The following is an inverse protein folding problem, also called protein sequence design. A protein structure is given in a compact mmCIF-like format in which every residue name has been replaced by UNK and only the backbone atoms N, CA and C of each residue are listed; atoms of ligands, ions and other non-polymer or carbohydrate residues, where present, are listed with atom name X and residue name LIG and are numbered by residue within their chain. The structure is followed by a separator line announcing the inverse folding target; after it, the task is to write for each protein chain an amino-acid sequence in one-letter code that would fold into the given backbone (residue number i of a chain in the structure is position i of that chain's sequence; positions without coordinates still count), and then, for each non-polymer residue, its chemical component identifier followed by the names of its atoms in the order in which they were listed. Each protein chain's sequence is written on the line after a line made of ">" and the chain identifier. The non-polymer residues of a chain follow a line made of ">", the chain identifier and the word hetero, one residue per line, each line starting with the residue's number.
data_IF_263662966336
#
_entry.id   IF_263662966336
#
_cell.length_a   1.000
_cell.length_b   1.000
_cell.length_c   1.000
_cell.angle_alpha   90.00
_cell.angle_beta   90.00
_cell.angle_gamma   90.00
#
_symmetry.space_group_name_H-M   'P 1'
#
loop_
_entity.id
_entity.type
_entity.pdbx_description
1 polymer ?
#
# COMPACT_ATOMS: atom_id res chain seq x y z
N UNK A 1 11.26 2.31 2.32
CA UNK A 1 12.81 1.28 2.84
C UNK A 1 12.48 0.22 2.45
N UNK A 2 11.00 -0.70 3.10
CA UNK A 2 10.60 -2.19 3.13
C UNK A 2 10.78 -3.04 1.70
N UNK A 3 10.54 -2.07 0.99
CA UNK A 3 10.04 -2.40 -0.67
C UNK A 3 11.49 -2.71 -1.08
N UNK A 4 12.41 -1.11 -1.05
CA UNK A 4 13.31 -1.63 -1.48
C UNK A 4 14.01 -2.99 -1.17
N UNK A 5 14.39 -2.82 0.32
CA UNK A 5 15.05 -4.44 1.34
C UNK A 5 14.52 -5.45 0.29
N UNK A 6 12.83 -5.44 0.39
CA UNK A 6 11.99 -6.83 -0.21
C UNK A 6 12.77 -6.88 -1.79
N UNK A 7 12.59 -6.27 -2.34
CA UNK A 7 12.96 -6.08 -4.30
C UNK A 7 14.41 -6.55 -4.29
N UNK A 8 15.67 -6.20 -3.66
CA UNK A 8 16.76 -6.66 -3.41
C UNK A 8 17.11 -7.92 -2.57
N UNK A 9 16.38 -8.08 -2.11
CA UNK A 9 15.92 -9.78 -1.22
C UNK A 9 16.23 -10.85 -2.36
N UNK A 10 14.76 -10.77 -3.03
CA UNK A 10 14.20 -10.92 -3.95
C UNK A 10 14.34 -11.14 -5.50
N UNK A 11 15.55 -10.16 -5.20
CA UNK A 11 15.91 -9.70 -6.90
C UNK A 11 15.85 -10.83 -7.91
N UNK A 12 17.01 -11.91 -7.29
CA UNK A 12 17.06 -12.95 -8.25
C UNK A 12 15.74 -13.90 -8.95
N UNK A 13 15.13 -14.39 -7.67
CA UNK A 13 13.83 -14.70 -7.86
C UNK A 13 12.18 -13.71 -8.64
N UNK A 14 12.75 -12.50 -8.86
CA UNK A 14 11.90 -11.55 -9.25
C UNK A 14 12.57 -11.22 -10.95
N UNK A 15 13.50 -12.20 -11.50
CA UNK A 15 14.38 -11.84 -12.92
C UNK A 15 14.90 -9.93 -12.60
N UNK A 16 15.59 -9.47 -11.38
CA UNK A 16 15.61 -8.50 -11.60
C UNK A 16 17.17 -8.24 -11.87
N UNK A 17 17.61 -7.38 -12.61
CA UNK A 17 19.12 -7.28 -12.98
C UNK A 17 20.09 -6.30 -11.66
N UNK A 18 18.94 -5.05 -11.42
CA UNK A 18 19.14 -4.08 -10.17
C UNK A 18 18.11 -3.67 -9.51
N UNK A 19 18.28 -3.41 -8.57
CA UNK A 19 17.80 -2.58 -7.52
C UNK A 19 18.33 -1.24 -7.20
N UNK A 20 17.51 0.09 -7.71
CA UNK A 20 17.91 1.05 -7.75
C UNK A 20 17.35 1.73 -6.09
N UNK A 21 17.59 2.55 -5.48
CA UNK A 21 16.75 3.32 -5.20
C UNK A 21 16.92 5.04 -5.01
N UNK A 22 16.69 6.36 -5.08
CA UNK A 22 16.61 7.65 -4.72
C UNK A 22 16.70 7.81 -3.65
N UNK A 23 17.62 8.43 -3.32
CA UNK A 23 17.50 9.36 -2.16
C UNK A 23 18.34 11.05 -2.49
N UNK A 24 17.02 11.91 -2.37
CA UNK A 24 17.80 13.26 -1.94
C UNK A 24 18.56 13.43 -0.75
N UNK A 25 18.21 13.82 0.36
CA UNK A 25 18.87 14.43 1.58
C UNK A 25 19.38 13.30 2.01
N UNK A 26 21.12 13.81 2.21
CA UNK A 26 21.92 13.06 2.79
C UNK A 26 22.19 13.47 4.77
N UNK A 27 21.00 12.48 5.40
CA UNK A 27 20.87 12.74 6.76
C UNK A 27 22.31 11.91 7.28
N UNK A 28 22.61 12.00 8.19
CA UNK A 28 23.69 11.43 9.09
C UNK A 28 22.67 10.42 9.93
N UNK A 29 21.78 10.49 10.28
CA UNK A 29 20.70 9.89 11.23
C UNK A 29 20.10 9.00 10.64
N UNK A 30 20.40 8.99 8.95
CA UNK A 30 19.87 7.82 8.34
C UNK A 30 20.81 7.00 7.21
N UNK A 31 21.81 7.48 8.01
CA UNK A 31 22.96 6.55 7.45
C UNK A 31 22.94 4.73 8.03
N UNK A 32 22.11 4.52 8.83
CA UNK A 32 22.52 2.52 8.98
C UNK A 32 21.60 2.28 8.35
N UNK A 33 20.47 3.26 7.86
CA UNK A 33 18.83 3.18 6.99
C UNK A 33 19.62 2.34 5.47
N UNK A 34 20.36 3.28 4.97
CA UNK A 34 21.22 3.64 3.48
C UNK A 34 21.90 2.27 3.79
N UNK A 35 23.11 1.79 4.78
CA UNK A 35 23.59 0.92 4.72
C UNK A 35 23.16 -0.37 4.46
N UNK A 36 22.45 -0.69 5.78
CA UNK A 36 21.38 -1.80 5.22
C UNK A 36 20.60 -2.34 4.14
N UNK A 37 20.22 -1.01 3.03
CA UNK A 37 19.75 -1.32 1.75
C UNK A 37 20.79 -2.01 0.88
N UNK A 38 22.48 -0.82 0.94
CA UNK A 38 23.53 -1.47 0.25
C UNK A 38 23.52 -2.80 0.69
N UNK A 39 24.29 -3.08 1.79
CA UNK A 39 24.46 -4.74 1.81
C UNK A 39 23.33 -5.37 1.53
N UNK A 40 22.17 -5.27 0.95
CA UNK A 40 21.31 -6.31 0.65
C UNK A 40 21.17 -6.04 -1.34
N UNK A 41 22.16 -5.40 -1.79
CA UNK A 41 22.90 -5.09 -3.22
C UNK A 41 22.08 -4.16 -3.79
N UNK A 42 20.82 -3.34 -3.03
CA UNK A 42 20.53 -2.02 -3.78
C UNK A 42 21.40 -1.21 -4.05
N UNK A 43 21.31 -0.21 -5.26
CA UNK A 43 22.04 0.40 -5.68
C UNK A 43 21.86 2.03 -5.13
N UNK A 44 22.46 2.86 -4.44
CA UNK A 44 21.85 4.25 -4.25
C UNK A 44 22.19 5.33 -5.37
N UNK A 45 21.07 6.39 -5.50
CA UNK A 45 21.63 7.43 -6.69
C UNK A 45 20.97 8.87 -5.69
N UNK A 46 21.06 9.74 -6.35
CA UNK A 46 20.82 11.03 -5.85
C UNK A 46 20.77 11.96 -6.93
N UNK A 47 20.46 13.36 -6.44
CA UNK A 47 20.64 14.30 -7.65
C UNK A 47 22.07 14.80 -7.69
N UNK A 48 22.95 15.48 -8.76
CA UNK A 48 23.92 15.67 -9.29
C UNK A 48 24.71 16.61 -7.82
N UNK A 49 23.95 17.39 -7.63
CA UNK A 49 23.91 18.74 -6.41
C UNK A 49 24.13 17.90 -5.07
N UNK A 50 23.96 16.45 -4.99
CA UNK A 50 23.86 16.09 -3.11
C UNK A 50 24.45 14.63 -3.46
N UNK A 51 25.30 14.37 -4.37
CA UNK A 51 26.58 13.06 -4.42
C UNK A 51 27.35 13.54 -3.61
N UNK A 52 27.84 14.57 -3.73
CA UNK A 52 29.24 14.88 -3.06
C UNK A 52 28.87 14.81 -1.58
N UNK A 53 27.62 14.97 -1.20
CA UNK A 53 27.59 14.94 0.28
C UNK A 53 27.20 13.60 0.80
N UNK A 54 26.34 12.80 0.07
CA UNK A 54 26.42 11.32 -0.41
C UNK A 54 28.05 10.91 0.36
N UNK A 55 29.05 11.12 -0.70
CA UNK A 55 30.46 10.60 -0.44
C UNK A 55 31.21 11.17 0.51
N UNK A 56 30.58 12.45 1.51
CA UNK A 56 30.99 12.51 3.01
C UNK A 56 31.08 11.55 4.15
N UNK A 57 29.77 11.24 3.70
CA UNK A 57 28.55 9.99 4.75
C UNK A 57 29.27 9.12 4.53
N UNK A 58 30.10 8.07 3.49
CA UNK A 58 30.48 7.21 3.09
C UNK A 58 30.09 6.50 2.18
N UNK A 59 29.35 7.13 1.11
CA UNK A 59 28.85 5.89 0.26
C UNK A 59 29.01 6.75 -1.19
N UNK A 60 30.22 6.19 -1.15
CA UNK A 60 31.36 6.31 -2.62
C UNK A 60 30.47 5.47 -3.79
N UNK A 61 29.33 4.81 -3.77
CA UNK A 61 28.73 4.11 -4.64
C UNK A 61 27.49 5.09 -5.24
N UNK A 62 27.65 6.11 -4.21
CA UNK A 62 26.27 7.70 -4.81
C UNK A 62 26.37 7.84 -6.11
N UNK A 63 25.81 7.36 -7.16
CA UNK A 63 25.67 8.13 -8.14
C UNK A 63 24.52 8.85 -8.80
N UNK A 64 24.81 9.51 -10.14
CA UNK A 64 23.48 10.47 -10.90
C UNK A 64 22.31 9.56 -10.76
N UNK A 65 21.08 10.41 -10.81
CA UNK A 65 19.60 9.72 -10.94
C UNK A 65 19.20 9.90 -12.29
N UNK A 66 19.78 10.68 -13.39
CA UNK A 66 19.29 10.42 -14.46
C UNK A 66 19.67 9.52 -15.32
N UNK A 67 20.41 8.96 -14.97
CA UNK A 67 21.00 7.57 -15.50
C UNK A 67 20.38 6.37 -15.07
N UNK A 68 20.09 6.47 -13.84
CA UNK A 68 19.52 5.46 -13.18
C UNK A 68 18.04 5.71 -14.15
N UNK A 69 17.18 6.83 -13.93
CA UNK A 69 15.88 6.56 -15.11
C UNK A 69 15.91 6.19 -16.20
N UNK A 70 17.45 6.56 -16.99
CA UNK A 70 17.12 6.42 -17.96
C UNK A 70 17.54 4.60 -18.44
N UNK A 71 18.51 4.05 -17.23
CA UNK A 71 18.31 2.61 -17.54
C UNK A 71 17.69 1.90 -16.85
N UNK A 72 16.14 2.38 -16.41
CA UNK A 72 15.43 1.65 -15.59
C UNK A 72 14.34 1.07 -16.65
N UNK A 73 13.82 -0.12 -15.74
CA UNK A 73 12.53 -0.54 -17.14
C UNK A 73 11.09 -0.30 -16.10
N UNK A 74 11.11 -0.20 -14.68
CA UNK A 74 10.27 0.07 -14.18
C UNK A 74 10.74 1.56 -13.11
N UNK A 75 9.92 2.30 -12.79
CA UNK A 75 10.19 3.36 -11.93
C UNK A 75 8.98 3.14 -10.60
N UNK A 76 9.50 3.14 -9.65
CA UNK A 76 8.18 2.96 -8.39
C UNK A 76 8.49 4.53 -7.64
N UNK A 77 7.22 5.17 -7.64
CA UNK A 77 7.61 6.70 -6.85
C UNK A 77 6.64 6.07 -5.26
N UNK A 78 7.21 6.52 -4.49
CA UNK A 78 7.08 6.48 -3.18
C UNK A 78 6.70 7.55 -2.08
N UNK A 79 7.27 8.50 -2.98
CA UNK A 79 6.88 10.06 -2.20
C UNK A 79 5.32 10.51 -2.88
N UNK A 80 4.83 11.31 -1.55
CA UNK A 80 3.47 12.35 -2.32
C UNK A 80 3.27 12.67 -3.15
N UNK A 81 4.16 12.97 -4.10
CA UNK A 81 4.29 13.92 -4.88
C UNK A 81 4.49 13.34 -6.62
N UNK A 82 3.77 11.97 -6.93
CA UNK A 82 3.59 11.01 -7.66
C UNK A 82 3.50 11.87 -8.82
N UNK A 83 2.14 12.68 -9.37
CA UNK A 83 1.57 13.03 -10.48
C UNK A 83 2.83 14.75 -10.78
N UNK A 84 3.33 15.40 -9.33
CA UNK A 84 4.06 16.47 -10.36
C UNK A 84 5.80 16.04 -10.24
N UNK A 85 5.40 14.63 -10.51
CA UNK A 85 7.09 14.05 -10.81
C UNK A 85 6.78 13.74 -11.79
N UNK A 86 5.74 13.10 -12.50
CA UNK A 86 5.17 12.51 -13.51
C UNK A 86 5.41 13.81 -14.48
N UNK A 87 4.73 15.10 -14.33
CA UNK A 87 5.01 16.06 -14.76
C UNK A 87 5.96 17.05 -15.34
N UNK A 88 6.84 16.72 -14.17
CA UNK A 88 8.10 17.24 -13.97
C UNK A 88 9.36 16.72 -14.81
N UNK A 89 9.53 15.21 -14.97
CA UNK A 89 10.48 14.18 -15.00
C UNK A 89 9.60 13.09 -15.91
N UNK A 90 8.97 12.25 -15.30
CA UNK A 90 9.08 10.95 -16.05
C UNK A 90 8.09 10.93 -17.72
N UNK A 91 7.27 11.90 -17.58
CA UNK A 91 6.62 12.37 -18.87
C UNK A 91 7.78 12.30 -19.82
N UNK A 92 9.01 12.85 -19.57
CA UNK A 92 10.10 13.23 -20.78
C UNK A 92 11.00 11.69 -20.76
N UNK A 93 10.50 11.11 -20.32
CA UNK A 93 11.39 9.51 -20.44
C UNK A 93 10.92 8.40 -21.37
N UNK A 94 11.68 7.61 -21.43
CA UNK A 94 10.95 6.44 -22.73
C UNK A 94 9.77 5.87 -22.27
N UNK A 95 8.37 6.26 -22.52
CA UNK A 95 7.06 5.37 -22.55
C UNK A 95 6.89 3.83 -22.96
N UNK A 96 7.70 3.40 -22.65
CA UNK A 96 7.81 1.46 -22.95
C UNK A 96 8.13 0.96 -21.61
N UNK A 97 8.73 2.16 -20.54
CA UNK A 97 9.30 2.29 -18.93
C UNK A 97 7.79 1.41 -18.47
N UNK A 98 7.42 1.08 -17.40
CA UNK A 98 6.35 0.78 -16.16
C UNK A 98 6.44 1.96 -15.35
N UNK A 99 5.27 2.85 -14.80
CA UNK A 99 5.28 3.96 -13.66
C UNK A 99 4.28 2.98 -12.69
N UNK A 100 4.53 3.53 -11.37
CA UNK A 100 3.99 3.28 -10.43
C UNK A 100 4.10 4.45 -9.49
N UNK A 101 2.92 4.83 -9.08
CA UNK A 101 2.72 5.70 -7.81
C UNK A 101 2.35 4.91 -6.75
N UNK A 102 1.93 5.55 -5.44
CA UNK A 102 1.39 5.24 -4.34
C UNK A 102 0.48 6.15 -3.77
N UNK A 103 -0.67 5.15 -2.54
CA UNK A 103 -1.36 6.35 -2.10
C UNK A 103 -2.50 7.10 -2.75
N UNK A 104 -2.05 8.38 -2.10
CA UNK A 104 -3.14 9.13 -2.75
C UNK A 104 -3.04 9.88 -4.15
N UNK A 105 -2.28 9.90 -4.58
CA UNK A 105 -1.46 9.95 -6.09
C UNK A 105 -2.76 10.02 -7.39
N UNK A 106 -4.41 10.22 -6.98
CA UNK A 106 -5.61 10.11 -7.95
C UNK A 106 -5.06 10.60 -9.17
N UNK A 107 -5.33 10.08 -10.37
CA UNK A 107 -4.77 10.47 -11.85
C UNK A 107 -3.91 10.21 -12.48
N UNK A 108 -2.54 9.55 -11.07
CA UNK A 108 -1.72 8.96 -12.04
C UNK A 108 -1.63 7.99 -12.65
N UNK A 109 -2.42 6.87 -12.96
CA UNK A 109 -2.65 6.45 -13.56
C UNK A 109 -3.57 5.01 -13.79
N UNK A 110 -3.76 3.59 -14.14
CA UNK A 110 -4.99 3.06 -13.75
C UNK A 110 -4.65 2.09 -12.38
N UNK A 111 -6.26 2.23 -11.68
CA UNK A 111 -5.76 2.25 -10.53
C UNK A 111 -5.80 0.79 -10.21
N UNK A 112 -4.67 0.08 -9.00
CA UNK A 112 -4.39 -1.39 -9.21
C UNK A 112 -4.32 -1.71 -7.57
N UNK A 113 -4.83 -2.81 -7.65
CA UNK A 113 -4.73 -3.57 -6.35
C UNK A 113 -4.67 -5.31 -6.75
N UNK A 114 -3.21 -5.89 -5.98
CA UNK A 114 -2.74 -6.71 -6.78
C UNK A 114 -3.81 -8.35 -6.04
N UNK A 115 -4.18 -8.82 -6.81
CA UNK A 115 -5.33 -10.41 -7.00
C UNK A 115 -7.20 -9.61 -7.00
N UNK A 116 -6.92 -7.97 -7.02
CA UNK A 116 -8.04 -7.65 -7.30
C UNK A 116 -8.29 -7.57 -8.85
N UNK A 117 -7.63 -6.81 -9.20
CA UNK A 117 -7.80 -6.33 -10.96
C UNK A 117 -6.38 -6.40 -11.72
N UNK A 118 -5.96 -7.82 -11.40
CA UNK A 118 -4.64 -8.20 -11.62
C UNK A 118 -4.42 -8.03 -13.71
N UNK A 119 -5.94 -8.27 -14.38
CA UNK A 119 -5.70 -7.81 -15.38
C UNK A 119 -4.56 -6.84 -16.19
N UNK A 120 -5.78 -5.29 -15.60
CA UNK A 120 -4.72 -4.33 -15.49
C UNK A 120 -3.70 -4.33 -16.42
N UNK A 121 -2.93 -5.14 -15.41
CA UNK A 121 -1.28 -5.34 -16.28
C UNK A 121 -0.64 -5.78 -17.55
N UNK A 122 -1.88 -6.50 -17.71
CA UNK A 122 -1.93 -6.62 -19.72
C UNK A 122 -2.41 -5.59 -20.66
N UNK A 123 -3.09 -4.71 -19.99
CA UNK A 123 -2.87 -3.60 -21.03
C UNK A 123 -2.21 -2.38 -21.64
N UNK A 124 -2.73 -1.95 -22.69
CA UNK A 124 -1.20 -1.18 -23.00
C UNK A 124 -0.62 0.33 -22.33
N UNK A 125 -1.54 0.30 -21.40
CA UNK A 125 -1.23 1.30 -20.13
C UNK A 125 0.42 0.43 -19.14
N UNK A 126 0.71 1.90 -19.57
CA UNK A 126 2.47 2.35 -18.36
C UNK A 126 2.24 2.68 -17.14
N UNK A 127 1.42 3.25 -16.53
CA UNK A 127 1.03 4.09 -15.57
C UNK A 127 0.33 3.03 -14.68
N UNK A 128 0.98 3.11 -13.53
CA UNK A 128 -0.33 2.28 -12.12
C UNK A 128 -0.29 2.93 -10.96
N UNK A 129 -1.19 3.11 -10.53
CA UNK A 129 -1.99 3.95 -8.76
C UNK A 129 -1.60 2.42 -8.59
N UNK A 130 -1.33 2.11 -7.12
CA UNK A 130 -0.98 0.95 -6.33
C UNK A 130 -2.15 1.83 -5.60
N UNK A 131 -3.54 0.72 -5.06
CA UNK A 131 -4.07 1.31 -4.63
C UNK A 131 -3.59 1.23 -2.51
N UNK A 132 -4.28 2.73 -1.78
CA UNK A 132 -3.45 2.81 -0.43
C UNK A 132 -4.05 1.22 0.43
N UNK A 133 -3.07 1.13 1.72
CA UNK A 133 -3.67 0.40 2.62
C UNK A 133 -5.24 0.29 2.85
N UNK A 134 -5.83 1.09 3.54
CA UNK A 134 -7.11 1.08 3.79
C UNK A 134 -7.58 0.55 2.74
N UNK A 135 -7.84 1.28 1.35
CA UNK A 135 -8.52 0.17 0.48
C UNK A 135 -8.30 -0.66 0.13
N UNK A 136 -6.71 -1.46 0.02
CA UNK A 136 -6.75 -2.40 -0.09
C UNK A 136 -7.28 -3.14 0.70
N UNK A 137 -7.44 -3.00 2.21
CA UNK A 137 -7.85 -3.69 3.47
C UNK A 137 -9.60 -4.03 3.38
N UNK A 138 -10.23 -2.63 2.35
CA UNK A 138 -11.57 -3.22 2.10
C UNK A 138 -11.47 -4.17 1.06
N UNK A 139 -11.00 -3.91 -0.33
CA UNK A 139 -10.90 -4.46 -1.38
C UNK A 139 -10.73 -6.04 -0.77
N UNK A 140 -9.87 -6.67 -0.35
CA UNK A 140 -9.53 -7.57 0.51
C UNK A 140 -10.82 -8.29 1.12
N UNK A 141 -11.52 -7.40 2.34
CA UNK A 141 -12.91 -8.19 2.47
C UNK A 141 -13.68 -8.43 1.57
N UNK A 142 -14.00 -7.41 1.04
CA UNK A 142 -15.29 -6.97 -0.16
C UNK A 142 -15.20 -8.87 -0.96
N UNK A 143 -14.29 -9.12 -1.35
CA UNK A 143 -13.67 -9.98 -2.24
C UNK A 143 -13.90 -11.10 -1.72
N UNK A 144 -13.03 -11.20 -0.73
CA UNK A 144 -13.22 -12.60 0.36
C UNK A 144 -14.98 -12.97 1.21
N UNK A 145 -15.66 -11.75 0.80
CA UNK A 145 -16.83 -12.07 1.96
C UNK A 145 -18.37 -11.75 0.49
N UNK A 146 -18.11 -11.41 -0.24
CA UNK A 146 -18.82 -10.37 -0.90
C UNK A 146 -18.99 -10.31 -2.30
N UNK A 147 -18.29 -11.48 -3.20
CA UNK A 147 -17.63 -11.59 -4.45
C UNK A 147 -17.99 -12.92 -4.52
N UNK A 148 -18.72 -13.72 -3.92
CA UNK A 148 -19.33 -15.09 -4.38
C UNK A 148 -20.55 -15.15 -5.22
N UNK A 149 -20.54 -16.06 -6.31
CA UNK A 149 -21.76 -15.85 -7.47
C UNK A 149 -23.19 -15.65 -6.88
N UNK A 150 -22.97 -16.30 -5.77
CA UNK A 150 -24.18 -16.96 -4.80
C UNK A 150 -24.53 -15.67 -4.22
N UNK A 151 -23.75 -14.65 -4.02
CA UNK A 151 -24.15 -14.08 -2.93
C UNK A 151 -24.61 -12.24 -3.66
N UNK A 152 -25.23 -11.48 -2.87
CA UNK A 152 -25.66 -10.53 -3.72
C UNK A 152 -25.09 -9.40 -2.44
N UNK A 153 -24.12 -8.50 -2.44
CA UNK A 153 -23.75 -7.66 -1.43
C UNK A 153 -25.14 -6.69 -2.06
N UNK A 154 -25.63 -5.99 -0.81
CA UNK A 154 -26.39 -4.83 -0.80
C UNK A 154 -26.39 -3.57 -0.10
N UNK A 155 -25.37 -3.82 0.87
CA UNK A 155 -24.11 -2.63 1.33
C UNK A 155 -23.39 -2.96 1.58
N UNK A 156 -22.22 -2.30 1.98
CA UNK A 156 -20.84 -2.42 2.94
C UNK A 156 -20.34 -1.09 3.29
N UNK A 157 -20.10 -1.24 4.88
CA UNK A 157 -20.19 -0.17 5.85
C UNK A 157 -18.81 -0.20 6.24
N UNK A 158 -17.67 1.02 6.00
CA UNK A 158 -16.43 0.66 6.45
C UNK A 158 -16.02 1.74 8.03
N UNK A 159 -15.59 1.60 8.74
CA UNK A 159 -14.65 2.82 9.14
C UNK A 159 -13.20 2.33 9.67
N UNK A 160 -12.44 3.61 9.10
CA UNK A 160 -11.50 3.26 9.03
C UNK A 160 -10.42 4.43 10.64
N UNK A 161 -9.95 2.97 11.55
CA UNK A 161 -9.39 3.94 12.56
C UNK A 161 -8.09 3.48 12.00
N UNK A 162 -8.23 5.02 11.74
CA UNK A 162 -6.37 5.33 11.44
C UNK A 162 -5.23 5.77 13.01
N UNK A 163 -3.76 4.91 12.72
CA UNK A 163 -2.84 5.43 13.43
C UNK A 163 -2.38 6.60 12.80
N UNK A 164 -2.06 7.78 14.09
CA UNK A 164 -1.45 9.37 13.94
C UNK A 164 -0.54 9.10 13.03
N UNK A 165 0.64 8.52 13.18
CA UNK A 165 1.52 8.88 11.90
C UNK A 165 1.92 7.32 11.13
N UNK A 166 2.73 7.73 9.82
CA UNK A 166 3.34 6.04 9.75
C UNK A 166 4.29 5.90 10.50
N UNK A 167 4.83 4.81 10.51
CA UNK A 167 6.34 4.52 11.43
C UNK A 167 6.82 4.90 11.22
N UNK A 168 7.65 5.59 10.17
CA UNK A 168 8.71 6.45 9.99
C UNK A 168 8.35 8.14 10.24
N UNK A 169 7.43 8.40 10.78
CA UNK A 169 6.83 9.83 10.62
C UNK A 169 6.77 10.10 12.35
N UNK A 170 6.82 11.27 13.16
CA UNK A 170 6.67 11.82 14.14
C UNK A 170 5.85 13.48 14.24
N UNK A 171 5.51 14.06 13.18
CA UNK A 171 5.10 15.35 12.99
C UNK A 171 3.99 15.65 13.28
N UNK A 172 2.91 14.55 13.27
CA UNK A 172 1.52 14.68 13.40
C UNK A 172 1.14 14.24 14.93
N UNK A 173 0.77 15.04 15.23
CA UNK A 173 0.52 14.52 17.11
C UNK A 173 -1.24 14.63 17.12
N UNK A 174 -1.52 13.79 17.48
CA UNK A 174 -3.18 14.14 17.53
C UNK A 174 -3.57 13.34 18.98
N UNK A 175 -3.97 14.62 20.11
CA UNK A 175 -4.03 14.38 21.17
C UNK A 175 -5.45 13.78 21.61
N UNK A 176 -6.30 13.84 20.64
CA UNK A 176 -7.44 13.22 20.61
C UNK A 176 -8.17 12.15 19.74
N UNK A 177 -9.04 11.60 19.25
CA UNK A 177 -9.51 10.71 18.19
C UNK A 177 -10.33 12.11 17.08
N UNK A 178 -9.37 12.13 16.09
CA UNK A 178 -10.15 13.14 15.30
C UNK A 178 -10.64 12.46 13.79
N UNK A 179 -11.65 12.98 13.49
CA UNK A 179 -12.81 12.48 12.49
C UNK A 179 -12.47 13.38 11.21
N UNK A 180 -12.36 12.05 10.30
CA UNK A 180 -11.76 12.92 8.64
C UNK A 180 -13.11 13.33 7.90
N UNK A 181 -13.16 14.78 7.46
CA UNK A 181 -14.15 15.30 6.62
C UNK A 181 -14.52 14.46 5.67
N UNK A 182 -16.19 14.01 5.06
CA UNK A 182 -16.37 13.19 3.81
C UNK A 182 -15.83 13.92 2.97
N UNK A 183 -15.27 13.37 1.61
CA UNK A 183 -15.11 14.01 0.77
C UNK A 183 -15.77 14.10 -0.27
N UNK A 184 -17.56 12.97 -0.43
CA UNK A 184 -18.39 12.74 -0.97
C UNK A 184 -19.67 12.29 -0.01
N UNK A 185 -20.64 12.99 -0.92
CA UNK A 185 -22.18 11.74 0.15
C UNK A 185 -22.31 10.52 -0.19
N UNK A 186 -22.12 9.83 -1.33
CA UNK A 186 -22.23 8.81 -2.01
C UNK A 186 -21.20 8.06 -0.95
N UNK A 187 -19.82 8.28 -1.26
CA UNK A 187 -19.03 7.37 -0.72
C UNK A 187 -18.40 7.40 0.88
N UNK A 188 -18.62 8.88 1.09
CA UNK A 188 -17.94 8.94 2.55
C UNK A 188 -16.82 9.79 2.51
N UNK A 189 -15.49 8.90 2.82
CA UNK A 189 -14.51 8.71 2.37
C UNK A 189 -13.75 8.38 1.06
N UNK A 190 -12.40 8.86 0.58
CA UNK A 190 -12.25 8.47 -0.78
C UNK A 190 -11.66 6.37 -0.83
N UNK A 191 -11.35 5.79 0.54
CA UNK A 191 -11.29 4.65 1.05
C UNK A 191 -12.46 3.77 -0.18
N UNK A 192 -14.31 4.44 0.54
CA UNK A 192 -14.56 3.61 -0.42
C UNK A 192 -14.96 3.61 -2.02
N UNK A 193 -14.57 4.79 -2.80
CA UNK A 193 -14.69 5.17 -3.89
C UNK A 193 -13.73 4.20 -4.64
N UNK A 194 -12.13 4.51 -3.84
CA UNK A 194 -11.08 3.89 -4.67
C UNK A 194 -12.09 2.20 -4.70
N UNK A 195 -11.84 1.91 -3.92
CA UNK A 195 -12.46 0.11 -3.81
C UNK A 195 -13.51 0.09 -5.02
N UNK A 196 -14.81 0.68 -5.21
CA UNK A 196 -15.92 0.65 -5.86
C UNK A 196 -15.16 1.31 -7.11
N UNK A 197 -14.05 2.07 -7.68
CA UNK A 197 -13.53 2.29 -9.05
C UNK A 197 -12.60 0.81 -9.18
N UNK A 198 -12.02 0.17 -8.67
CA UNK A 198 -11.48 -0.94 -8.98
C UNK A 198 -12.11 -2.17 -8.98
N UNK A 199 -13.47 -2.35 -8.61
CA UNK A 199 -14.39 -3.17 -8.97
C UNK A 199 -15.07 -3.13 -10.06
N UNK A 200 -15.61 -1.70 -10.08
CA UNK A 200 -16.21 -1.00 -11.16
C UNK A 200 -15.14 -1.63 -13.03
N UNK A 201 -13.85 -1.51 -12.87
CA UNK A 201 -13.00 -1.77 -13.98
C UNK A 201 -13.52 -3.35 -14.29
N UNK A 202 -13.87 -4.52 -12.94
CA UNK A 202 -14.26 -5.52 -13.48
C UNK A 202 -15.84 -5.39 -13.89
N UNK A 203 -16.42 -4.65 -13.73
CA UNK A 203 -17.65 -4.62 -14.32
C UNK A 203 -19.11 -4.66 -13.18
N UNK A 204 -17.71 -4.46 -11.72
CA UNK A 204 -19.04 -4.88 -10.26
C UNK A 204 -18.91 -3.74 -9.58
N UNK A 205 -20.53 -3.25 -10.18
CA UNK A 205 -20.73 -1.78 -8.92
C UNK A 205 -21.56 -2.38 -7.60
N UNK A 206 -20.56 -1.70 -6.83
CA UNK A 206 -20.54 -1.84 -5.06
C UNK A 206 -21.44 -0.83 -4.34
N UNK A 207 -22.07 -0.79 -3.83
CA UNK A 207 -22.55 0.36 -2.80
C UNK A 207 -21.67 0.10 -1.67
N UNK A 208 -20.96 1.17 -1.21
CA UNK A 208 -19.67 1.16 -0.71
C UNK A 208 -19.68 2.59 -0.14
N UNK A 209 -20.07 2.34 1.48
CA UNK A 209 -19.61 3.51 2.42
C UNK A 209 -18.30 4.13 3.05
N UNK A 210 -17.64 4.56 3.50
CA UNK A 210 -16.54 4.47 4.21
C UNK A 210 -16.73 5.89 4.99
N UNK A 211 -16.13 5.86 6.26
CA UNK A 211 -15.89 6.65 7.04
C UNK A 211 -14.38 6.39 7.55
N UNK A 212 -13.35 7.57 8.08
CA UNK A 212 -12.07 7.31 8.90
C UNK A 212 -11.72 8.21 10.39
N UNK A 213 -11.43 7.29 11.41
CA UNK A 213 -11.15 8.89 12.43
C UNK A 213 -9.26 8.34 12.68
N UNK A 214 -8.70 9.53 12.91
CA UNK A 214 -7.33 8.94 12.80
C UNK A 214 -7.44 8.90 14.96
N UNK A 215 -6.35 8.62 15.49
CA UNK A 215 -6.50 8.00 16.98
C UNK A 215 -5.31 8.28 17.11
N UNK A 216 -4.95 8.22 18.48
CA UNK A 216 -3.80 8.56 19.41
C UNK A 216 -2.93 7.44 19.52
N UNK A 217 -3.03 6.53 18.72
CA UNK A 217 -2.32 5.20 18.34
C UNK A 217 -1.34 4.95 17.21
N UNK A 218 -0.36 4.11 17.64
CA UNK A 218 0.87 4.40 15.82
C UNK A 218 1.04 3.24 15.14
N UNK A 219 0.42 1.63 15.67
CA UNK A 219 0.48 0.78 15.35
C UNK A 219 -0.22 0.07 14.01
N UNK A 220 -1.40 -0.79 14.01
CA UNK A 220 -1.68 -0.86 12.87
C UNK A 220 -2.95 -0.26 12.47
N UNK A 221 -3.51 0.38 11.48
CA UNK A 221 -4.79 0.49 11.22
C UNK A 221 -5.78 -0.59 11.29
N UNK A 222 -7.34 -0.28 12.10
CA UNK A 222 -7.84 -0.91 12.30
C UNK A 222 -8.93 -0.98 11.76
N UNK A 223 -10.02 -2.18 11.65
CA UNK A 223 -10.93 -1.29 9.84
C UNK A 223 -12.11 -1.80 10.81
N UNK A 224 -13.18 -1.69 11.26
CA UNK A 224 -14.87 -2.05 11.61
C UNK A 224 -15.40 -2.15 10.36
N UNK A 225 -16.03 -2.98 9.84
CA UNK A 225 -17.29 -3.36 8.89
C UNK A 225 -18.47 -4.21 9.30
N UNK A 226 -19.41 -4.03 8.59
CA UNK A 226 -20.49 -4.71 8.45
C UNK A 226 -20.71 -5.07 6.91
N UNK A 227 -21.07 -5.64 6.32
CA UNK A 227 -21.86 -6.26 5.15
C UNK A 227 -23.19 -6.98 5.20
N UNK A 228 -24.26 -5.92 4.63
CA UNK A 228 -25.29 -6.31 4.10
C UNK A 228 -25.80 -6.99 2.84
N UNK A 229 -26.49 -8.54 3.24
CA UNK A 229 -26.49 -9.39 2.45
C UNK A 229 -27.66 -9.24 1.85
N UNK A 230 -28.55 -9.59 0.42
CA UNK A 230 -29.89 -9.99 0.36
C UNK A 230 -30.49 -11.16 1.21
N UNK A 231 -29.54 -11.99 1.05
CA UNK A 231 -30.28 -13.59 1.77
C UNK A 231 -29.41 -13.61 2.89
N UNK A 232 -29.82 -14.52 3.64
CA UNK A 232 -28.88 -14.48 5.03
C UNK A 232 -27.76 -15.68 4.84
N UNK A 233 -26.69 -15.37 5.32
CA UNK A 233 -25.52 -16.08 5.44
C UNK A 233 -25.42 -17.08 6.70
N UNK A 234 -25.49 -17.78 6.56
CA UNK A 234 -24.46 -19.14 8.08
C UNK A 234 -23.29 -18.21 8.32
N UNK A 235 -22.79 -18.07 9.31
CA UNK A 235 -21.47 -18.00 10.34
C UNK A 235 -20.69 -19.22 9.61
N UNK A 236 -20.91 -20.15 9.18
CA UNK A 236 -19.83 -21.41 8.91
C UNK A 236 -19.36 -21.11 7.43
N UNK A 237 -20.04 -20.38 6.68
CA UNK A 237 -20.20 -19.96 5.20
C UNK A 237 -19.10 -19.11 5.47
N UNK A 238 -19.06 -17.95 5.90
CA UNK A 238 -18.39 -16.69 6.40
C UNK A 238 -16.82 -17.28 6.91
N UNK A 239 -16.84 -18.56 8.02
CA UNK A 239 -15.59 -18.72 8.68
C UNK A 239 -15.32 -19.44 7.10
N UNK A 240 -15.53 -20.29 6.72
CA UNK A 240 -15.25 -21.11 5.24
C UNK A 240 -14.15 -19.81 4.33
N UNK A 241 -15.30 -18.97 3.99
CA UNK A 241 -14.54 -17.85 3.22
C UNK A 241 -13.01 -17.59 3.33
N UNK A 242 -13.31 -17.13 4.81
CA UNK A 242 -12.29 -16.49 5.61
C UNK A 242 -10.40 -17.29 5.95
N UNK A 243 -11.21 -18.59 5.84
CA UNK A 243 -9.92 -19.52 5.96
C UNK A 243 -9.43 -20.06 4.40
N UNK A 244 -9.91 -19.80 4.07
CA UNK A 244 -9.67 -20.07 1.85
C UNK A 244 -9.43 -18.64 1.52
N UNK A 245 -9.29 -17.49 2.22
CA UNK A 245 -8.78 -16.25 1.72
C UNK A 245 -7.41 -16.01 0.88
N UNK A 246 -6.51 -15.72 0.49
CA UNK A 246 -6.05 -15.49 0.03
C UNK A 246 -4.99 -14.21 0.39
N UNK A 247 -6.48 -12.82 1.09
CA UNK A 247 -5.83 -11.76 1.32
C UNK A 247 -6.60 -11.44 2.57
N UNK A 248 -6.76 -12.61 3.21
CA UNK A 248 -7.39 -12.35 4.78
C UNK A 248 -7.16 -13.75 5.35
N UNK A 249 -6.61 -13.57 6.64
CA UNK A 249 -6.56 -14.60 8.00
C UNK A 249 -7.14 -14.10 9.05
N UNK A 250 -7.36 -15.11 10.10
CA UNK A 250 -7.77 -15.43 10.69
C UNK A 250 -7.02 -15.22 12.14
N UNK A 251 -7.79 -14.74 13.37
CA UNK A 251 -6.86 -14.24 14.96
C UNK A 251 -8.16 -14.58 15.64
N UNK A 252 -7.34 -14.70 16.91
CA UNK A 252 -7.95 -14.77 18.29
C UNK A 252 -7.62 -13.91 19.00
N UNK A 253 -6.64 -13.40 18.11
CA UNK A 253 -6.07 -11.96 19.18
C UNK A 253 -7.35 -10.89 19.16
N UNK A 254 -7.43 -10.26 19.95
CA UNK A 254 -8.45 -8.89 20.33
C UNK A 254 -7.84 -8.10 20.18
N UNK A 255 -6.07 -7.81 20.21
CA UNK A 255 -5.81 -6.41 20.10
C UNK A 255 -4.66 -5.75 19.66
N UNK A 256 -4.80 -5.20 18.24
CA UNK A 256 -3.43 -4.79 17.48
C UNK A 256 -2.22 -4.92 17.99
N UNK A 257 -1.98 -4.48 19.15
CA UNK A 257 -0.63 -4.60 19.99
C UNK A 257 -0.23 -6.60 19.99
N UNK A 258 -1.46 -7.20 20.22
CA UNK A 258 -1.09 -8.53 20.24
C UNK A 258 -0.69 -9.33 18.55
N UNK A 259 -1.77 -8.55 17.69
CA UNK A 259 -1.40 -9.18 16.08
C UNK A 259 -0.06 -8.20 16.04
N UNK A 260 0.52 -7.14 16.28
CA UNK A 260 1.50 -6.51 15.63
C UNK A 260 2.80 -7.28 16.25
N UNK A 261 3.23 -7.47 18.02
CA UNK A 261 4.17 -8.23 18.72
C UNK A 261 3.98 -9.82 17.83
N UNK A 262 2.72 -10.82 17.47
CA UNK A 262 2.94 -12.22 16.66
C UNK A 262 3.50 -12.28 15.40
N UNK A 263 3.34 -10.86 14.35
CA UNK A 263 3.68 -10.27 13.47
C UNK A 263 5.75 -10.68 13.26
N UNK A 264 6.16 -9.86 14.78
CA UNK A 264 7.44 -9.46 14.73
C UNK A 264 8.23 -10.51 15.00
N UNK A 265 7.46 -11.91 16.39
CA UNK A 265 7.77 -12.21 16.41
C UNK A 265 8.00 -13.82 15.54
N UNK A 266 7.23 -13.91 14.67
CA UNK A 266 7.27 -14.74 13.71
C UNK A 266 7.43 -14.45 12.07
N UNK A 267 9.01 -13.02 12.07
CA UNK A 267 9.51 -12.54 10.77
C UNK A 267 8.53 -11.87 10.25
N UNK A 268 7.37 -11.77 10.27
CA UNK A 268 6.10 -10.62 9.67
C UNK A 268 6.94 -9.27 9.36
N UNK A 269 7.42 -8.84 10.76
CA UNK A 269 7.79 -7.75 10.71
C UNK A 269 6.80 -6.86 11.08
N UNK A 270 5.10 -6.71 11.35
CA UNK A 270 4.43 -6.13 11.80
C UNK A 270 3.94 -5.51 10.33
N UNK A 271 4.68 -4.53 9.76
CA UNK A 271 4.67 -3.75 8.53
C UNK A 271 4.51 -4.69 7.37
N UNK A 272 4.62 -5.80 7.18
CA UNK A 272 5.35 -6.88 6.45
C UNK A 272 4.23 -8.03 6.29
N UNK A 273 2.79 -8.06 7.00
CA UNK A 273 2.20 -8.96 6.97
C UNK A 273 1.41 -8.80 5.87
N UNK A 274 1.33 -9.94 4.84
CA UNK A 274 1.29 -10.01 3.57
C UNK A 274 -1.03 -10.13 3.19
N UNK A 275 -1.35 -10.22 4.71
CA UNK A 275 -2.58 -10.73 5.16
C UNK A 275 -3.66 -9.28 5.58
N UNK A 276 -4.80 -9.07 5.62
CA UNK A 276 -5.66 -8.06 6.34
C UNK A 276 -5.71 -9.30 7.72
N UNK A 277 -6.02 -9.00 8.79
CA UNK A 277 -6.08 -9.78 10.31
C UNK A 277 -7.10 -9.25 10.60
N UNK A 278 -8.14 -10.85 10.47
CA UNK A 278 -9.55 -10.63 11.07
C UNK A 278 -9.90 -10.95 12.42
N UNK A 279 -10.45 -10.51 13.46
CA UNK A 279 -10.25 -10.88 14.66
C UNK A 279 -11.79 -12.17 14.80
N UNK A 280 -11.89 -12.94 14.83
CA UNK A 280 -12.71 -14.06 14.50
C UNK A 280 -13.58 -13.98 15.12
N UNK A 281 -13.81 -13.78 16.31
CA UNK A 281 -14.43 -13.63 18.01
C UNK A 281 -15.14 -12.31 17.44
N UNK A 282 -15.23 -11.95 16.45
CA UNK A 282 -16.09 -10.49 15.90
C UNK A 282 -17.06 -10.44 14.60
N UNK A 283 -16.95 -11.59 14.25
CA UNK A 283 -17.92 -12.30 12.84
C UNK A 283 -19.04 -12.63 13.16
#
# INVERSE_FOLDING_TARGET
>A
EPLIGLLADHKDSLGLDNVIFFKRTPLSDERGKVESLIRKGAKIVSTTDTISEFHQLGFNEASDVEQAYADSDVIIDCTPSGNDNWDNVYSSLDQNKRFMAQGSEHGFGSFFAWGINNEILQEDSNKFLIASCNTHNIASIVKTFALDEERELVEGKFVCLRRANDVSQNDSFSPSPTITKHSNQEFGTHHARDVHELFAQEGKKLNLFSSAIKLPTQYMHTLWFSLTFKDAIQHEAIMNNLNNSEFLMATEKMSSNKVFSFGRDHGYHGRLLSHGVVAEQSL
#
